data_IF_287950031044
#
_entry.id   IF_287950031044
#
_cell.length_a   1.000
_cell.length_b   1.000
_cell.length_c   1.000
_cell.angle_alpha   90.00
_cell.angle_beta   90.00
_cell.angle_gamma   90.00
#
_symmetry.space_group_name_H-M   'P 1'
#
loop_
_entity.id
_entity.type
_entity.pdbx_description
1 polymer ?
#
# COMPACT_ATOMS: atom_id res chain seq x y z
N UNK A 1 -15.83 29.38 89.55
CA UNK A 1 -16.76 29.72 88.74
C UNK A 1 -15.73 30.09 87.66
N UNK A 2 -15.38 29.08 86.69
CA UNK A 2 -14.18 29.23 85.65
C UNK A 2 -14.65 28.36 84.23
N UNK A 3 -15.12 29.60 83.32
CA UNK A 3 -15.79 28.70 81.74
C UNK A 3 -14.31 28.87 81.16
N UNK A 4 -13.88 27.16 80.42
CA UNK A 4 -13.37 26.60 79.47
C UNK A 4 -13.68 26.68 78.22
N UNK A 5 -13.28 27.54 77.80
CA UNK A 5 -13.67 28.01 76.22
C UNK A 5 -12.64 26.61 75.55
N UNK A 6 -13.36 25.80 75.13
CA UNK A 6 -12.91 24.56 73.88
C UNK A 6 -13.04 25.04 72.43
N UNK A 7 -11.50 25.35 71.59
CA UNK A 7 -11.61 26.02 70.36
C UNK A 7 -11.49 24.31 69.20
N UNK A 8 -12.24 24.71 68.61
CA UNK A 8 -12.38 23.55 67.68
C UNK A 8 -12.11 23.58 66.33
N UNK A 9 -10.80 23.02 66.36
CA UNK A 9 -9.91 23.50 65.15
C UNK A 9 -10.47 22.76 63.66
N UNK A 10 -10.97 23.21 62.50
CA UNK A 10 -11.63 22.11 61.76
C UNK A 10 -10.24 22.25 60.51
N UNK A 11 -9.71 21.37 60.52
CA UNK A 11 -8.82 21.50 58.95
C UNK A 11 -10.09 21.17 57.82
N UNK A 12 -9.86 22.29 56.86
CA UNK A 12 -10.19 21.70 55.40
C UNK A 12 -9.16 20.75 54.51
N UNK A 13 -9.63 19.99 54.42
CA UNK A 13 -9.50 18.37 53.44
C UNK A 13 -9.85 19.18 52.07
N UNK A 14 -7.94 19.75 51.38
CA UNK A 14 -8.28 20.21 50.10
C UNK A 14 -8.30 18.94 49.05
N UNK A 15 -9.59 18.75 48.89
CA UNK A 15 -9.50 17.67 47.58
C UNK A 15 -8.92 18.09 46.29
N UNK A 16 -7.96 17.93 45.72
CA UNK A 16 -7.34 18.00 44.80
C UNK A 16 -7.23 16.82 43.73
N UNK A 17 -8.62 17.30 43.41
CA UNK A 17 -9.41 16.65 41.74
C UNK A 17 -8.61 16.88 40.89
N UNK A 18 -7.70 15.72 40.59
CA UNK A 18 -6.70 15.21 39.56
C UNK A 18 -7.70 15.11 38.65
N UNK A 19 -7.90 16.20 37.58
CA UNK A 19 -8.03 16.26 36.41
C UNK A 19 -7.22 15.43 35.20
N UNK A 20 -7.95 13.94 35.22
CA UNK A 20 -7.58 13.25 34.18
C UNK A 20 -7.69 13.40 33.10
N UNK A 21 -6.92 14.33 32.19
CA UNK A 21 -6.92 14.13 31.02
C UNK A 21 -7.40 12.81 30.05
N UNK A 22 -7.97 12.96 29.31
CA UNK A 22 -7.83 11.47 28.77
C UNK A 22 -6.83 11.21 28.14
N UNK A 23 -5.90 10.13 28.21
CA UNK A 23 -4.54 9.94 27.25
C UNK A 23 -5.27 9.66 26.20
N UNK A 24 -5.29 10.81 24.99
CA UNK A 24 -5.75 10.09 23.56
C UNK A 24 -4.97 9.28 23.26
N UNK A 25 -5.74 8.22 22.73
CA UNK A 25 -5.21 6.90 22.39
C UNK A 25 -4.33 6.90 21.11
N UNK A 26 -2.76 6.61 21.30
CA UNK A 26 -1.69 6.65 20.29
C UNK A 26 -1.71 5.50 20.02
N UNK A 27 -1.98 5.25 18.62
CA UNK A 27 -1.44 3.78 18.04
C UNK A 27 0.08 3.38 17.95
N UNK A 28 0.92 4.49 18.30
CA UNK A 28 2.31 4.06 17.94
C UNK A 28 2.73 3.90 19.88
N UNK A 29 2.17 4.29 20.31
CA UNK A 29 2.64 3.80 22.33
C UNK A 29 2.10 2.46 22.16
N UNK A 30 0.89 2.12 21.51
CA UNK A 30 0.59 0.63 21.72
C UNK A 30 0.84 -0.15 21.15
N UNK A 31 1.37 0.16 19.76
CA UNK A 31 2.11 -0.84 19.18
C UNK A 31 3.67 -1.38 19.84
N UNK A 32 4.02 -0.11 20.00
CA UNK A 32 5.83 -0.33 21.03
C UNK A 32 5.19 -0.78 21.90
N UNK A 33 3.87 -0.48 23.21
CA UNK A 33 3.60 -1.39 24.41
C UNK A 33 3.59 -2.99 24.04
N UNK A 34 2.62 -3.27 22.68
CA UNK A 34 2.63 -4.32 23.00
C UNK A 34 4.19 -5.42 22.05
N UNK A 35 4.40 -4.89 21.10
CA UNK A 35 6.04 -5.04 20.33
C UNK A 35 5.76 -5.53 19.20
N UNK A 36 4.17 -5.36 18.90
CA UNK A 36 3.75 -5.72 17.42
C UNK A 36 3.04 -4.70 16.64
N UNK A 37 3.27 -5.14 15.25
CA UNK A 37 2.52 -4.37 14.51
C UNK A 37 1.78 -5.12 13.88
N UNK A 38 0.52 -5.30 13.58
CA UNK A 38 -0.48 -6.20 12.39
C UNK A 38 -0.84 -5.50 10.90
N UNK A 39 -0.57 -6.19 10.42
CA UNK A 39 -0.31 -6.00 8.70
C UNK A 39 -1.44 -6.53 8.12
N UNK A 40 -1.27 -6.04 6.75
CA UNK A 40 -2.36 -6.82 6.13
C UNK A 40 -1.97 -6.31 4.46
N UNK A 41 -1.65 -7.28 3.37
CA UNK A 41 -1.08 -7.17 1.93
C UNK A 41 -1.78 -8.50 1.39
N UNK A 42 -2.16 -8.07 0.00
CA UNK A 42 -2.02 -9.16 -1.16
C UNK A 42 -1.14 -9.70 -1.53
N UNK A 43 -0.95 -11.47 -0.94
CA UNK A 43 0.75 -12.05 -1.50
C UNK A 43 1.00 -12.42 -2.46
N UNK A 44 0.04 -11.83 -3.64
CA UNK A 44 -0.36 -12.66 -4.86
C UNK A 44 -0.02 -11.48 -6.44
N UNK A 45 0.95 -10.14 -5.48
CA UNK A 45 1.56 -8.85 -5.95
C UNK A 45 3.00 -8.85 -6.24
N UNK A 46 3.37 -10.20 -7.27
CA UNK A 46 4.99 -9.94 -7.25
C UNK A 46 5.19 -8.69 -8.13
N UNK A 47 6.70 -8.07 -7.97
CA UNK A 47 7.69 -8.07 -6.67
C UNK A 47 7.50 -7.86 -5.72
N UNK A 48 5.84 -6.88 -5.41
CA UNK A 48 5.81 -6.60 -3.87
C UNK A 48 5.67 -7.31 -3.08
N UNK A 49 4.85 -8.55 -2.80
CA UNK A 49 4.41 -9.29 -2.16
C UNK A 49 4.00 -10.21 -2.79
N UNK A 50 4.78 -11.89 -2.39
CA UNK A 50 4.50 -12.68 -2.94
C UNK A 50 4.66 -14.39 -2.14
N UNK A 51 4.04 -15.19 -2.40
CA UNK A 51 4.50 -16.60 -1.83
C UNK A 51 5.34 -17.11 -2.49
N UNK A 52 6.03 -17.76 -1.60
CA UNK A 52 7.79 -18.50 -2.64
C UNK A 52 7.63 -20.15 -1.89
N UNK A 53 7.01 -21.09 -2.11
CA UNK A 53 6.69 -21.92 -1.57
C UNK A 53 6.65 -21.70 -0.11
N UNK A 54 5.12 -21.09 -0.02
CA UNK A 54 4.78 -20.79 1.31
C UNK A 54 5.23 -20.07 2.13
N UNK A 55 6.38 -19.48 1.55
CA UNK A 55 6.93 -18.34 2.28
C UNK A 55 7.32 -17.00 2.00
N UNK A 56 6.57 -15.79 2.60
CA UNK A 56 6.15 -14.95 2.24
C UNK A 56 7.55 -13.72 2.35
N UNK A 57 7.65 -13.32 0.74
CA UNK A 57 8.46 -12.79 0.41
C UNK A 57 8.06 -10.96 -0.39
N UNK A 58 9.35 -10.66 -0.59
CA UNK A 58 9.15 -9.27 -1.50
C UNK A 58 9.84 -7.78 -1.30
N UNK A 59 9.04 -6.90 -2.31
CA UNK A 59 10.18 -5.54 -1.92
C UNK A 59 9.24 -4.94 -1.01
N UNK A 60 8.11 -5.24 -0.08
CA UNK A 60 7.54 -4.50 0.23
C UNK A 60 7.57 -5.35 1.78
N UNK A 61 7.98 -6.45 2.06
CA UNK A 61 8.22 -7.18 2.76
C UNK A 61 9.61 -6.78 3.39
N UNK A 62 10.91 -6.73 2.74
CA UNK A 62 12.12 -6.26 3.21
C UNK A 62 12.32 -4.69 3.57
N UNK A 63 11.08 -4.06 3.20
CA UNK A 63 11.12 -2.51 3.24
C UNK A 63 10.30 -2.79 4.59
N UNK A 64 9.24 -3.11 5.18
CA UNK A 64 8.38 -2.99 6.15
C UNK A 64 9.32 -3.66 6.99
N UNK A 65 10.31 -4.66 7.41
CA UNK A 65 10.63 -5.16 7.89
C UNK A 65 12.03 -4.09 8.63
N UNK A 66 12.44 -3.58 7.69
CA UNK A 66 13.61 -2.15 8.27
C UNK A 66 12.39 -1.02 8.54
N UNK A 67 11.54 -1.06 8.10
CA UNK A 67 10.75 0.32 9.29
C UNK A 67 10.29 -0.42 10.33
N UNK A 68 9.51 -1.70 10.73
CA UNK A 68 9.37 -2.35 12.01
C UNK A 68 10.51 -2.21 12.89
N UNK A 69 11.91 -2.36 12.44
CA UNK A 69 13.16 -2.37 13.49
C UNK A 69 13.14 -1.02 14.10
N UNK A 70 12.93 0.12 12.93
CA UNK A 70 13.53 1.33 13.39
C UNK A 70 12.32 1.88 14.34
N UNK A 71 10.87 1.29 14.47
CA UNK A 71 9.60 1.44 15.08
C UNK A 71 9.89 0.96 16.43
N UNK A 72 10.65 -0.28 17.04
CA UNK A 72 11.20 -1.23 17.87
C UNK A 72 9.90 -1.99 18.09
N UNK A 73 9.20 -2.65 16.65
CA UNK A 73 8.35 -3.55 16.86
C UNK A 73 8.71 -4.64 15.97
N UNK A 74 7.84 -5.66 15.95
CA UNK A 74 7.50 -6.98 14.92
C UNK A 74 6.53 -7.02 14.06
N UNK A 75 6.84 -7.12 12.98
CA UNK A 75 5.68 -7.20 11.81
C UNK A 75 4.63 -8.34 12.00
N UNK A 76 3.48 -8.62 12.12
CA UNK A 76 2.58 -9.80 12.11
C UNK A 76 2.26 -9.76 10.61
N UNK A 77 2.48 -10.25 9.52
CA UNK A 77 2.00 -10.37 8.03
C UNK A 77 0.60 -11.27 8.34
N UNK A 78 -0.32 -10.67 7.52
CA UNK A 78 -1.38 -11.25 6.92
C UNK A 78 -2.01 -10.94 5.86
N UNK A 79 -2.03 -12.49 5.22
CA UNK A 79 -2.75 -12.49 3.41
C UNK A 79 -4.04 -12.40 3.35
N UNK A 80 -3.89 -11.17 3.03
CA UNK A 80 -5.26 -10.62 2.89
C UNK A 80 -5.97 -10.33 1.65
N UNK A 81 -6.61 -10.93 0.73
CA UNK A 81 -7.17 -10.45 -0.46
C UNK A 81 -7.50 -9.00 -0.95
N UNK A 82 -7.02 -8.51 -1.77
CA UNK A 82 -6.97 -7.39 -1.83
C UNK A 82 -8.13 -5.85 -1.65
N UNK A 83 -9.12 -6.93 -2.51
CA UNK A 83 -10.64 -6.05 -2.12
C UNK A 83 -10.92 -6.41 -0.39
N UNK A 84 -10.61 -6.89 0.28
CA UNK A 84 -10.92 -6.87 2.19
C UNK A 84 -9.76 -6.22 2.85
N UNK A 85 -8.90 -5.61 2.03
CA UNK A 85 -7.50 -4.82 2.82
C UNK A 85 -8.00 -3.62 3.72
N UNK A 86 -8.78 -2.85 2.49
CA UNK A 86 -8.85 -1.46 2.88
C UNK A 86 -10.07 -1.34 3.97
N UNK A 87 -11.39 -2.08 3.43
CA UNK A 87 -12.42 -2.29 4.17
C UNK A 87 -11.88 -2.88 5.59
N UNK A 88 -10.94 -3.74 5.87
CA UNK A 88 -10.58 -4.16 7.11
C UNK A 88 -9.69 -3.36 7.99
N UNK A 89 -8.88 -2.77 7.26
CA UNK A 89 -8.13 -1.41 7.86
C UNK A 89 -9.44 -0.25 8.56
N UNK A 90 -10.15 0.14 7.96
CA UNK A 90 -11.31 1.02 8.29
C UNK A 90 -12.09 0.41 9.77
N UNK A 91 -12.58 -1.17 10.10
CA UNK A 91 -13.00 -1.49 11.36
C UNK A 91 -11.64 -1.99 12.11
N UNK A 92 -10.69 -1.97 12.14
CA UNK A 92 -9.41 -1.85 12.96
C UNK A 92 -8.95 -3.56 12.84
N UNK A 93 -8.98 -4.38 12.12
CA UNK A 93 -8.88 -5.76 12.14
C UNK A 93 -7.23 -5.41 12.22
N UNK A 94 -6.56 -5.03 11.70
CA UNK A 94 -4.94 -4.38 11.50
C UNK A 94 -5.05 -3.14 11.71
N UNK A 95 -3.48 -2.61 11.82
CA UNK A 95 -2.60 -1.24 12.14
C UNK A 95 -2.27 -0.31 10.69
N UNK A 96 -2.10 -1.31 9.95
CA UNK A 96 -1.81 -0.92 8.07
C UNK A 96 -2.00 -1.67 7.76
N UNK A 97 -2.15 -1.59 6.20
CA UNK A 97 -2.31 -2.39 4.77
C UNK A 97 -0.89 -1.69 4.27
N UNK A 98 0.01 -2.86 3.99
CA UNK A 98 1.32 -2.53 3.63
C UNK A 98 1.37 -3.11 2.21
N UNK A 99 0.01 -3.88 1.60
CA UNK A 99 0.30 -4.01 0.01
C UNK A 99 0.57 -2.46 -0.82
N UNK A 100 0.69 -2.76 -2.02
CA UNK A 100 1.22 -1.41 -2.67
C UNK A 100 0.02 -0.55 -3.26
N UNK A 101 -0.95 0.57 -1.96
CA UNK A 101 -1.95 1.03 -2.38
C UNK A 101 -1.58 2.29 -3.51
N UNK A 102 -2.26 2.09 -4.74
CA UNK A 102 -1.92 3.60 -5.20
C UNK A 102 -2.73 5.04 -4.25
N UNK A 103 -1.98 6.03 -4.19
CA UNK A 103 -2.15 7.13 -4.23
C UNK A 103 -3.37 7.92 -5.25
N UNK A 104 -4.57 8.23 -4.69
CA UNK A 104 -5.30 8.67 -5.15
C UNK A 104 -6.09 10.10 -4.74
N UNK A 105 -6.29 10.70 -5.32
CA UNK A 105 -7.23 12.06 -4.51
C UNK A 105 -8.38 11.14 -3.35
N UNK A 106 -8.97 10.26 -3.82
CA UNK A 106 -10.19 9.83 -3.47
C UNK A 106 -10.05 8.97 -2.15
N UNK A 107 -8.45 8.38 -2.20
CA UNK A 107 -7.89 7.43 -0.91
C UNK A 107 -7.44 8.33 -0.42
N UNK A 108 -6.56 9.97 -0.52
CA UNK A 108 -6.01 10.53 0.45
C UNK A 108 -7.09 11.13 1.20
N UNK A 109 -8.79 11.47 0.78
CA UNK A 109 -9.32 11.71 1.32
C UNK A 109 -9.97 10.73 2.85
N UNK A 110 -9.66 9.39 2.22
CA UNK A 110 -9.96 8.59 3.19
C UNK A 110 -9.17 7.94 4.18
N UNK A 111 -7.91 8.25 3.87
CA UNK A 111 -6.89 6.87 4.56
C UNK A 111 -5.37 7.84 4.71
N UNK A 112 -4.74 8.16 5.86
CA UNK A 112 -3.35 8.68 6.14
C UNK A 112 -2.33 7.69 4.74
N UNK A 113 -1.63 8.07 4.24
CA UNK A 113 -0.51 7.75 3.39
C UNK A 113 0.66 7.54 3.88
N UNK A 114 1.96 6.46 3.37
CA UNK A 114 3.17 6.59 3.86
C UNK A 114 3.70 7.85 3.01
N UNK A 115 4.76 7.82 3.18
CA UNK A 115 5.82 8.05 1.90
C UNK A 115 5.26 7.55 0.39
N UNK A 116 5.67 7.35 -0.27
CA UNK A 116 5.88 6.40 -1.90
C UNK A 116 7.25 5.36 -1.38
N UNK A 117 6.52 4.44 -1.78
CA UNK A 117 7.62 3.03 -1.95
C UNK A 117 8.17 2.83 -3.49
N UNK A 118 7.21 2.99 -4.52
CA UNK A 118 7.42 2.75 -5.90
C UNK A 118 6.53 3.36 -6.66
N UNK A 119 7.03 3.74 -7.85
CA UNK A 119 5.63 3.54 -9.10
C UNK A 119 4.85 2.90 -8.89
N UNK A 120 3.47 3.56 -9.56
CA UNK A 120 2.07 2.22 -9.88
C UNK A 120 1.90 3.21 -11.50
N UNK A 121 2.61 4.06 -12.03
CA UNK A 121 2.14 4.07 -13.56
C UNK A 121 0.99 2.97 -14.23
N UNK A 122 0.08 3.12 -14.71
CA UNK A 122 -0.58 2.22 -15.08
C UNK A 122 -0.03 1.89 -16.60
N UNK A 123 -0.04 -0.12 -16.82
CA UNK A 123 0.85 -0.19 -18.38
C UNK A 123 -0.26 -1.18 -19.22
N UNK A 124 0.28 -1.45 -19.90
CA UNK A 124 0.09 -2.98 -20.63
C UNK A 124 0.74 -3.93 -20.67
N UNK A 125 0.30 -5.24 -20.58
CA UNK A 125 1.13 -6.35 -20.84
C UNK A 125 0.51 -7.21 -22.27
N UNK A 126 1.17 -7.88 -23.16
CA UNK A 126 0.58 -8.90 -24.23
C UNK A 126 0.72 -10.26 -24.08
N UNK A 127 0.60 -11.06 -24.57
CA UNK A 127 1.20 -12.34 -25.11
C UNK A 127 2.24 -12.21 -25.79
N UNK A 128 3.60 -12.59 -25.05
CA UNK A 128 4.73 -12.47 -26.10
C UNK A 128 4.45 -12.74 -27.84
N UNK A 129 3.72 -13.74 -28.34
CA UNK A 129 3.68 -14.02 -29.94
C UNK A 129 2.68 -13.11 -30.40
N UNK A 130 1.70 -12.11 -29.85
CA UNK A 130 1.02 -11.00 -30.06
C UNK A 130 1.90 -9.78 -30.11
N UNK A 131 2.67 -9.73 -31.37
CA UNK A 131 3.02 -8.68 -32.14
C UNK A 131 2.55 -7.54 -32.64
N UNK A 132 1.79 -7.65 -32.95
CA UNK A 132 0.83 -6.42 -33.34
C UNK A 132 0.34 -5.11 -32.51
N UNK A 133 0.02 -5.29 -31.14
CA UNK A 133 -0.36 -4.56 -30.26
C UNK A 133 1.08 -3.82 -29.80
N UNK A 134 1.31 -2.71 -30.11
CA UNK A 134 2.29 -1.64 -29.49
C UNK A 134 2.00 -0.62 -29.23
N UNK A 135 0.80 0.16 -28.90
CA UNK A 135 0.55 1.33 -27.96
C UNK A 135 -0.62 1.07 -27.26
N UNK A 136 -1.03 1.98 -26.33
CA UNK A 136 -2.44 1.54 -25.47
C UNK A 136 -3.68 1.57 -25.80
N UNK A 137 -3.15 2.44 -27.74
CA UNK A 137 -4.34 2.66 -28.38
C UNK A 137 -4.87 1.35 -28.64
N UNK A 138 -4.40 0.40 -29.14
CA UNK A 138 -4.28 -0.73 -29.74
C UNK A 138 -5.56 -1.85 -28.62
N UNK A 139 -5.23 -1.65 -27.79
CA UNK A 139 -6.91 -2.22 -27.11
C UNK A 139 -8.06 -1.71 -27.36
N UNK A 140 -8.20 -0.95 -28.38
CA UNK A 140 -10.03 -0.89 -28.78
C UNK A 140 -10.61 -1.85 -29.44
N UNK A 141 -11.59 -2.31 -29.06
CA UNK A 141 -12.47 -3.35 -29.05
C UNK A 141 -11.96 -4.50 -28.62
N UNK A 142 -10.60 -4.45 -27.82
CA UNK A 142 -10.02 -5.75 -27.30
C UNK A 142 -10.46 -6.19 -25.80
N UNK A 143 -10.08 -7.47 -25.26
CA UNK A 143 -10.54 -7.78 -24.34
C UNK A 143 -9.65 -7.82 -23.01
N UNK A 144 -10.04 -6.63 -22.13
CA UNK A 144 -8.46 -6.43 -21.90
C UNK A 144 -8.64 -6.92 -19.81
N UNK A 145 -7.89 -8.18 -19.32
CA UNK A 145 -7.76 -7.81 -17.58
C UNK A 145 -7.43 -6.84 -16.92
N UNK A 146 -7.97 -6.87 -15.89
CA UNK A 146 -7.36 -6.33 -14.77
C UNK A 146 -7.68 -6.46 -13.68
N UNK A 147 -6.88 -6.66 -12.08
CA UNK A 147 -7.56 -6.84 -10.73
C UNK A 147 -8.42 -6.02 -10.63
N UNK A 148 -9.82 -6.53 -9.63
CA UNK A 148 -11.07 -5.60 -9.41
C UNK A 148 -10.44 -4.81 -7.97
N UNK A 149 -11.33 -3.46 -7.95
CA UNK A 149 -11.22 -2.31 -7.21
C UNK A 149 -9.58 -1.69 -7.45
N UNK A 150 -8.69 -2.00 -8.01
CA UNK A 150 -7.38 -1.22 -7.96
C UNK A 150 -7.62 0.21 -9.37
N UNK A 151 -7.23 0.98 -8.75
CA UNK A 151 -7.04 2.27 -9.55
C UNK A 151 -6.83 1.88 -10.80
N UNK A 152 -5.66 1.03 -11.41
CA UNK A 152 -5.59 0.81 -12.78
C UNK A 152 -6.67 0.42 -13.57
N UNK A 153 -7.62 -0.61 -12.57
CA UNK A 153 -9.26 -0.73 -13.15
C UNK A 153 -10.25 0.41 -13.79
N UNK A 154 -9.47 1.74 -12.63
CA UNK A 154 -10.52 3.13 -12.97
C UNK A 154 -9.33 3.70 -13.75
N UNK A 155 -8.78 3.46 -14.00
CA UNK A 155 -7.59 4.27 -15.06
C UNK A 155 -8.08 3.36 -17.29
N UNK A 156 -8.23 2.09 -16.79
CA UNK A 156 -8.69 1.58 -17.94
C UNK A 156 -9.83 1.62 -18.56
N UNK A 157 -10.91 1.90 -17.13
CA UNK A 157 -11.86 1.84 -17.68
C UNK A 157 -12.32 3.46 -18.59
N UNK A 158 -11.73 4.26 -17.78
CA UNK A 158 -11.69 5.53 -18.60
C UNK A 158 -10.66 5.83 -19.80
N UNK A 159 -9.65 4.86 -20.02
CA UNK A 159 -9.08 5.14 -21.10
C UNK A 159 -9.92 4.28 -22.09
N UNK A 160 -10.21 3.27 -21.77
CA UNK A 160 -11.20 2.57 -22.78
C UNK A 160 -12.65 3.10 -23.35
N UNK A 161 -13.06 3.72 -22.69
CA UNK A 161 -14.31 5.07 -22.90
C UNK A 161 -13.88 6.08 -24.00
N UNK A 162 -12.98 6.73 -23.83
CA UNK A 162 -12.18 7.65 -24.83
C UNK A 162 -11.33 7.10 -25.68
N UNK A 163 -11.34 5.70 -25.72
CA UNK A 163 -10.80 4.49 -27.40
C UNK A 163 -12.05 4.76 -28.04
N UNK A 164 -13.46 4.53 -27.40
CA UNK A 164 -14.53 4.41 -28.20
C UNK A 164 -14.97 2.73 -27.97
N UNK A 165 -14.57 2.19 -26.65
CA UNK A 165 -14.62 1.25 -26.54
C UNK A 165 -13.64 -0.17 -26.74
N UNK A 166 -13.87 -1.01 -24.89
CA UNK A 166 -12.87 -1.55 -24.42
C UNK A 166 -13.50 -2.40 -23.48
N UNK A 167 -13.22 -4.04 -23.96
CA UNK A 167 -14.11 -5.13 -23.08
C UNK A 167 -13.06 -5.58 -21.84
N UNK A 168 -13.51 -4.49 -20.57
CA UNK A 168 -12.78 -4.89 -19.52
C UNK A 168 -13.39 -5.81 -18.42
N UNK A 169 -12.23 -7.15 -18.21
CA UNK A 169 -12.67 -8.54 -17.08
C UNK A 169 -11.71 -7.98 -16.14
N UNK A 170 -12.61 -8.14 -14.97
CA UNK A 170 -11.96 -8.10 -13.48
C UNK A 170 -11.73 -9.18 -12.71
N UNK A 171 -10.37 -9.37 -12.39
CA UNK A 171 -10.25 -10.72 -11.85
C UNK A 171 -9.69 -10.23 -10.15
N UNK A 172 -9.75 -11.58 -9.13
CA UNK A 172 -9.49 -11.21 -7.82
C UNK A 172 -8.06 -11.31 -7.53
N UNK A 173 -7.05 -11.70 -8.47
CA UNK A 173 -5.86 -11.56 -8.25
C UNK A 173 -5.36 -11.14 -9.85
N UNK A 174 -3.95 -10.70 -9.53
CA UNK A 174 -3.29 -10.72 -10.71
C UNK A 174 -2.93 -11.38 -12.02
N UNK A 175 -2.77 -12.70 -10.86
CA UNK A 175 -2.00 -13.87 -11.37
C UNK A 175 -3.34 -14.78 -12.45
N UNK A 176 -4.69 -14.85 -11.85
CA UNK A 176 -5.48 -15.52 -12.81
C UNK A 176 -5.82 -15.06 -13.76
N UNK A 177 -5.12 -13.26 -13.94
CA UNK A 177 -5.25 -12.52 -15.05
C UNK A 177 -4.27 -12.69 -16.05
N UNK A 178 -3.17 -12.71 -15.78
CA UNK A 178 -2.05 -13.26 -16.55
C UNK A 178 -2.32 -15.20 -17.25
N UNK A 179 -2.97 -15.88 -16.09
CA UNK A 179 -3.12 -17.53 -16.67
C UNK A 179 -4.30 -17.22 -17.53
N UNK A 180 -5.14 -16.59 -17.70
CA UNK A 180 -6.18 -15.90 -18.79
C UNK A 180 -5.21 -15.20 -20.06
N UNK A 181 -4.64 -14.09 -19.94
CA UNK A 181 -3.99 -13.80 -21.05
C UNK A 181 -2.66 -15.16 -21.74
N UNK A 182 -2.01 -15.63 -20.92
CA UNK A 182 -1.18 -16.87 -21.31
C UNK A 182 -2.64 -17.95 -22.45
N UNK A 183 -3.67 -17.94 -21.63
CA UNK A 183 -4.26 -18.94 -22.43
C UNK A 183 -5.28 -18.11 -23.77
N UNK A 184 -4.53 -17.59 -24.47
CA UNK A 184 -5.51 -16.39 -24.94
C UNK A 184 -7.04 -15.90 -25.03
N UNK A 185 -7.34 -16.14 -23.46
CA UNK A 185 -8.89 -15.65 -23.78
C UNK A 185 -8.75 -13.92 -23.20
N UNK A 186 -7.57 -13.39 -23.05
CA UNK A 186 -7.72 -12.09 -23.15
C UNK A 186 -6.38 -11.63 -24.26
N UNK A 187 -6.59 -10.53 -24.51
CA UNK A 187 -5.90 -10.07 -25.67
C UNK A 187 -4.82 -8.97 -25.20
N UNK A 188 -4.82 -8.37 -23.35
CA UNK A 188 -3.98 -7.62 -23.18
C UNK A 188 -4.12 -8.00 -21.77
N UNK A 189 -3.55 -7.23 -20.45
CA UNK A 189 -3.51 -6.80 -19.09
C UNK A 189 -3.00 -6.13 -18.57
N UNK A 190 -4.16 -4.98 -17.85
CA UNK A 190 -3.36 -3.52 -17.39
C UNK A 190 -3.29 -4.12 -16.07
N UNK A 191 -1.75 -3.11 -15.97
CA UNK A 191 -1.55 -3.50 -14.33
C UNK A 191 -0.42 -2.42 -14.34
N UNK A 192 0.19 -2.25 -12.89
CA UNK A 192 1.36 -1.08 -12.18
C UNK A 192 2.66 -1.51 -13.71
N UNK A 193 2.91 -0.62 -13.84
CA UNK A 193 4.56 -0.82 -14.73
C UNK A 193 5.44 -1.84 -13.83
N UNK A 194 6.13 -1.78 -12.75
CA UNK A 194 6.95 -2.83 -11.92
C UNK A 194 6.22 -3.97 -12.23
N UNK A 195 5.11 -4.34 -11.55
CA UNK A 195 4.48 -5.63 -11.61
C UNK A 195 4.89 -6.51 -13.06
N UNK A 196 3.63 -5.41 -14.29
CA UNK A 196 4.24 -5.99 -15.39
C UNK A 196 5.42 -6.29 -15.93
N UNK A 197 6.58 -5.57 -15.58
CA UNK A 197 8.27 -5.61 -16.04
C UNK A 197 8.52 -6.99 -15.54
N UNK A 198 7.98 -7.05 -14.09
CA UNK A 198 8.81 -8.43 -13.31
C UNK A 198 8.06 -9.58 -14.04
N UNK A 199 7.38 -9.38 -14.63
CA UNK A 199 6.52 -10.70 -15.20
C UNK A 199 6.51 -11.03 -16.35
N UNK A 200 7.05 -9.50 -17.19
CA UNK A 200 7.85 -10.24 -18.27
C UNK A 200 9.44 -10.57 -18.23
N UNK A 201 10.12 -10.28 -17.64
CA UNK A 201 11.34 -10.88 -16.93
C UNK A 201 11.23 -11.84 -16.69
N UNK A 202 10.31 -12.79 -15.70
CA UNK A 202 10.23 -13.51 -15.25
C UNK A 202 9.42 -14.66 -16.13
N UNK A 203 8.86 -14.41 -17.38
CA UNK A 203 7.90 -15.34 -18.22
C UNK A 203 8.38 -14.71 -20.08
N UNK A 204 9.48 -14.30 -20.57
CA UNK A 204 9.74 -13.67 -21.50
C UNK A 204 9.18 -14.19 -22.66
N UNK A 205 9.13 -15.81 -22.97
CA UNK A 205 8.56 -16.75 -23.57
C UNK A 205 6.88 -16.48 -23.82
N UNK A 206 6.41 -15.89 -22.64
CA UNK A 206 5.08 -15.96 -22.55
C UNK A 206 4.64 -14.66 -23.00
N UNK A 207 5.06 -13.55 -22.28
CA UNK A 207 4.51 -12.21 -22.32
C UNK A 207 5.25 -11.39 -22.69
N UNK A 208 5.22 -10.54 -23.08
CA UNK A 208 5.93 -9.33 -23.64
C UNK A 208 5.27 -8.19 -23.38
N UNK A 209 5.79 -6.50 -23.05
CA UNK A 209 5.02 -5.34 -22.94
C UNK A 209 5.18 -4.75 -24.25
N UNK A 210 3.84 -3.66 -24.17
CA UNK A 210 3.93 -3.25 -25.32
C UNK A 210 5.30 -2.08 -25.46
N UNK A 211 5.32 -1.87 -27.06
CA UNK A 211 6.03 -0.90 -27.30
C UNK A 211 6.20 0.63 -26.24
N UNK A 212 4.69 1.01 -26.32
CA UNK A 212 4.29 2.15 -25.12
C UNK A 212 3.53 1.28 -24.81
N UNK A 213 4.20 1.31 -23.46
CA UNK A 213 3.27 0.01 -22.50
C UNK A 213 2.30 1.19 -21.47
N UNK A 214 2.70 2.64 -21.22
CA UNK A 214 2.54 3.21 -20.07
C UNK A 214 0.92 4.03 -20.65
N UNK A 215 0.05 4.44 -19.76
CA UNK A 215 -1.12 5.38 -20.09
C UNK A 215 -1.55 5.37 -18.78
N UNK A 216 -2.49 6.59 -18.72
CA UNK A 216 -3.17 7.48 -17.77
C UNK A 216 -2.03 7.96 -17.04
N UNK A 217 -2.18 8.59 -16.00
CA UNK A 217 -1.30 9.94 -15.42
C UNK A 217 -0.40 9.02 -14.29
N UNK A 218 0.65 9.44 -14.53
CA UNK A 218 1.67 8.97 -13.34
C UNK A 218 1.13 8.91 -11.84
N UNK A 219 1.26 8.30 -11.46
CA UNK A 219 1.22 7.91 -9.79
C UNK A 219 2.11 6.97 -8.80
N UNK A 220 2.36 7.13 -7.78
CA UNK A 220 3.02 6.49 -6.97
C UNK A 220 2.39 4.95 -5.93
N UNK A 221 2.53 4.09 -5.40
CA UNK A 221 2.34 2.97 -4.54
C UNK A 221 3.12 3.39 -3.15
N UNK A 222 2.15 3.34 -2.24
CA UNK A 222 2.20 3.92 -0.52
C UNK A 222 1.78 2.70 -0.05
N UNK A 223 2.03 2.77 1.43
CA UNK A 223 1.40 2.31 2.05
C UNK A 223 -0.09 2.83 2.84
N UNK A 224 -1.09 2.60 3.67
CA UNK A 224 -1.70 3.18 4.12
C UNK A 224 -2.54 2.50 5.44
N UNK A 225 -2.60 3.76 6.52
CA UNK A 225 -3.13 3.61 7.39
C UNK A 225 -4.73 4.07 8.29
N UNK A 226 -5.16 4.36 8.56
CA UNK A 226 -6.53 4.99 9.10
C UNK A 226 -6.27 6.62 9.01
N UNK A 227 -7.06 7.58 8.63
CA UNK A 227 -7.16 8.65 8.53
C UNK A 227 -7.51 9.18 10.42
N UNK A 228 -7.34 8.78 11.21
CA UNK A 228 -7.85 9.24 12.38
C UNK A 228 -6.73 9.80 13.16
N UNK A 229 -6.88 10.85 14.04
CA UNK A 229 -5.86 11.32 15.07
C UNK A 229 -4.96 10.56 15.75
N UNK A 230 -5.47 8.85 16.80
CA UNK A 230 -4.51 8.65 16.95
C UNK A 230 -3.67 7.88 16.42
N UNK A 231 -3.82 7.74 14.62
CA UNK A 231 -2.72 7.37 13.89
C UNK A 231 -1.55 7.90 13.24
N UNK A 232 -1.86 9.35 13.56
CA UNK A 232 -0.64 10.56 12.64
C UNK A 232 0.64 9.95 13.30
N UNK A 233 1.16 9.58 14.62
CA UNK A 233 2.29 9.32 15.43
C UNK A 233 3.10 8.21 14.93
N UNK A 234 2.02 6.99 14.51
CA UNK A 234 2.47 5.65 13.80
C UNK A 234 2.64 6.16 12.13
N UNK A 235 2.07 6.75 11.29
CA UNK A 235 2.37 7.31 9.64
C UNK A 235 4.03 8.15 10.21
N UNK A 236 3.83 9.28 11.24
CA UNK A 236 5.03 10.02 11.24
C UNK A 236 6.24 8.71 11.40
N UNK A 237 6.14 8.11 12.29
CA UNK A 237 6.92 7.15 12.72
C UNK A 237 7.45 6.19 11.42
N UNK A 238 6.79 5.45 10.32
CA UNK A 238 6.80 5.14 8.92
C UNK A 238 8.35 5.60 8.26
N UNK A 239 7.61 7.76 8.41
CA UNK A 239 8.30 8.14 7.04
C UNK A 239 9.26 8.53 7.92
N UNK A 240 9.43 9.22 9.17
CA UNK A 240 10.68 9.10 9.56
C UNK A 240 11.98 7.63 8.87
N UNK A 241 11.12 6.71 9.83
CA UNK A 241 12.11 5.48 9.20
C UNK A 241 12.14 5.46 7.82
N UNK A 242 11.36 5.98 6.48
CA UNK A 242 11.63 5.97 5.27
C UNK A 242 12.59 6.68 4.81
N UNK A 243 12.77 8.01 5.27
CA UNK A 243 13.74 9.25 5.11
C UNK A 243 14.85 9.08 5.23
N UNK A 244 15.16 7.92 7.07
CA UNK A 244 16.48 7.40 7.62
C UNK A 244 16.91 6.47 6.31
N UNK A 245 16.00 5.34 6.01
CA UNK A 245 16.11 4.78 4.78
C UNK A 245 16.57 5.23 3.43
N UNK A 246 15.95 6.07 2.88
CA UNK A 246 16.32 6.54 1.80
C UNK A 246 17.68 7.25 1.62
N UNK A 247 18.14 7.86 3.12
CA UNK A 247 19.64 8.96 2.99
C UNK A 247 20.82 7.77 3.21
N UNK A 248 20.16 6.77 4.48
CA UNK A 248 21.49 5.75 4.09
C UNK A 248 21.61 4.65 3.14
N UNK A 249 20.51 4.53 2.15
CA UNK A 249 20.87 3.63 0.68
C UNK A 249 20.08 2.58 1.16
N UNK A 250 19.67 2.08 1.78
CA UNK A 250 18.54 1.22 1.93
C UNK A 250 17.32 0.95 0.95
N UNK A 251 16.56 1.93 1.30
CA UNK A 251 15.58 2.08 -0.38
C UNK A 251 16.00 1.64 -1.52
N UNK A 252 17.61 2.25 -1.68
CA UNK A 252 17.67 2.05 -3.24
C UNK A 252 18.64 0.66 -2.97
N UNK A 253 18.96 -0.29 -2.18
CA UNK A 253 19.23 -1.86 -2.43
C UNK A 253 18.23 -2.38 -2.33
N UNK A 254 17.13 -2.21 -1.39
CA UNK A 254 15.47 -2.63 -1.73
C UNK A 254 15.10 -3.15 -3.19
N UNK A 255 15.28 -1.67 -3.81
CA UNK A 255 14.49 -1.42 -5.07
C UNK A 255 15.24 -1.94 -6.53
N UNK A 256 16.87 -2.03 -5.87
CA UNK A 256 17.55 -2.35 -7.02
C UNK A 256 17.57 -4.08 -6.81
N UNK A 257 17.41 -4.67 -6.02
CA UNK A 257 17.10 -6.31 -5.59
C UNK A 257 15.80 -6.57 -6.29
N UNK A 258 14.56 -5.82 -6.06
CA UNK A 258 13.38 -6.13 -6.71
C UNK A 258 13.17 -6.02 -7.81
N UNK A 259 13.41 -4.26 -8.41
CA UNK A 259 12.91 -4.06 -9.52
C UNK A 259 13.95 -4.32 -10.57
N UNK A 260 15.93 -4.14 -10.22
CA UNK A 260 16.49 -3.78 -11.14
C UNK A 260 16.98 -2.49 -11.31
N UNK A 261 16.51 -1.79 -10.64
CA UNK A 261 16.64 -0.41 -10.71
C UNK A 261 16.53 0.50 -9.72
N UNK A 262 17.19 1.24 -9.63
CA UNK A 262 16.55 2.71 -8.40
C UNK A 262 15.66 3.74 -9.06
N UNK A 263 14.53 3.97 -8.50
CA UNK A 263 14.11 5.18 -9.30
C UNK A 263 14.28 6.26 -7.80
N UNK A 264 14.11 7.64 -7.72
CA UNK A 264 13.94 8.14 -6.73
C UNK A 264 12.64 8.60 -6.36
N UNK A 265 12.68 8.61 -5.57
CA UNK A 265 10.78 8.58 -5.22
C UNK A 265 10.86 10.17 -4.37
N UNK A 266 9.04 10.71 -4.34
CA UNK A 266 9.19 11.81 -3.26
C UNK A 266 9.35 11.76 -2.29
N UNK A 267 9.27 12.85 -1.45
CA UNK A 267 10.12 12.59 -0.09
C UNK A 267 8.88 13.36 0.89
N UNK A 268 8.17 13.72 -0.26
CA UNK A 268 6.64 13.87 0.93
C UNK A 268 5.26 12.91 0.42
N UNK A 269 4.38 13.11 0.79
CA UNK A 269 3.12 12.27 0.26
C UNK A 269 2.66 13.59 -1.13
N UNK A 270 2.76 12.51 -2.24
CA UNK A 270 1.90 13.88 -3.22
C UNK A 270 0.11 13.92 -3.58
N UNK A 271 0.37 14.71 -3.57
CA UNK A 271 -1.44 15.31 -3.14
C UNK A 271 -2.40 15.63 -4.39
N UNK A 272 -1.67 15.78 -5.35
CA UNK A 272 -2.17 15.90 -6.89
C UNK A 272 -1.91 14.76 -7.88
#
# INVERSE_FOLDING_TARGET
MTFSKALKSALLGLAVLGLTVPAMADQLADIKAKGKIETATDMHYAPFDMLNNGTYEGMTKDLFDQVAKEIGAEPVYQDIPWTAELPGLEVKKFDIVIAPVTITPERLERYSFTLPIADATVALVRAASNTEMKAPEDIKGKTVGVQQGTAQFKQLQAFGEKLGGVSVKEYGTTDEAYADLAAGRLDAVAGSLPNLTYLVKSRPETFAMFDKATFGQPTYFAWVARKDADTESFVKAINDAMLKMTDDGRVKAIQEKWLGAYTELPREVPTK
#
